data_IF_578453625442
#
_entry.id   IF_578453625442
#
_cell.length_a   1.000
_cell.length_b   1.000
_cell.length_c   1.000
_cell.angle_alpha   90.00
_cell.angle_beta   90.00
_cell.angle_gamma   90.00
#
_symmetry.space_group_name_H-M   'P 1'
#
loop_
_entity.id
_entity.type
_entity.pdbx_description
1 polymer ?
#
# COMPACT_ATOMS: atom_id res chain seq x y z
N UNK A 1 2.01 32.89 -4.89
CA UNK A 1 1.24 32.15 -3.12
C UNK A 1 1.59 31.11 -3.86
N UNK A 2 2.93 30.89 -2.16
CA UNK A 2 3.35 29.40 -2.26
C UNK A 2 2.80 28.27 -2.15
N UNK A 3 3.21 27.03 -2.76
CA UNK A 3 2.98 25.24 -2.86
C UNK A 3 3.73 24.67 -1.97
N UNK A 4 3.12 24.40 -1.09
CA UNK A 4 4.09 22.88 -0.74
C UNK A 4 4.10 22.08 -1.48
N UNK A 5 4.74 21.26 -2.26
CA UNK A 5 4.91 20.47 -3.16
C UNK A 5 6.17 19.39 -2.77
N UNK A 6 5.42 17.81 -2.48
CA UNK A 6 6.35 16.40 -1.99
C UNK A 6 6.65 16.10 -3.80
N UNK A 7 8.01 15.84 -3.63
CA UNK A 7 8.75 15.54 -4.78
C UNK A 7 10.04 13.84 -4.48
N UNK A 8 10.08 12.97 -5.31
CA UNK A 8 10.98 11.96 -5.57
C UNK A 8 10.31 10.49 -6.03
N UNK A 9 11.51 9.34 -6.07
CA UNK A 9 11.11 8.49 -6.99
C UNK A 9 9.69 7.99 -5.69
N UNK A 10 9.58 8.02 -4.41
CA UNK A 10 8.25 7.38 -3.72
C UNK A 10 7.01 7.90 -4.11
N UNK A 11 7.09 9.14 -4.76
CA UNK A 11 5.45 9.74 -4.60
C UNK A 11 5.28 9.48 -6.14
N UNK A 12 6.80 9.22 -7.04
CA UNK A 12 6.05 8.77 -8.48
C UNK A 12 5.64 7.15 -8.69
N UNK A 13 6.10 6.67 -7.74
CA UNK A 13 6.06 4.98 -7.55
C UNK A 13 4.71 4.70 -6.82
N UNK A 14 4.55 5.58 -6.54
CA UNK A 14 2.78 5.37 -5.41
C UNK A 14 1.90 5.79 -6.85
N UNK A 15 2.02 6.69 -7.17
CA UNK A 15 1.26 7.41 -8.62
C UNK A 15 1.04 6.04 -9.16
N UNK A 16 1.88 5.92 -9.91
CA UNK A 16 1.86 4.41 -11.11
C UNK A 16 1.32 3.21 -10.26
N UNK A 17 1.40 2.88 -9.07
CA UNK A 17 0.86 1.86 -8.65
C UNK A 17 -0.52 2.45 -8.48
N UNK A 18 -1.11 3.54 -8.00
CA UNK A 18 -2.39 3.70 -8.03
C UNK A 18 -3.43 3.66 -9.63
N UNK A 19 -2.29 4.12 -10.44
CA UNK A 19 -2.81 4.26 -11.98
C UNK A 19 -2.91 2.93 -12.52
N UNK A 20 -2.12 1.62 -12.02
CA UNK A 20 -2.40 0.25 -11.93
C UNK A 20 -3.33 -0.36 -11.26
N UNK A 21 -3.90 -0.23 -10.78
CA UNK A 21 -4.90 -0.63 -9.40
C UNK A 21 -5.96 -0.94 -10.35
N UNK A 22 -6.58 -1.56 -9.35
CA UNK A 22 -8.22 -2.02 -9.09
C UNK A 22 -8.87 -1.36 -8.39
N UNK A 23 -10.60 -0.67 -8.95
CA UNK A 23 -11.54 0.10 -8.18
C UNK A 23 -11.83 -1.01 -7.26
N UNK A 24 -11.59 -0.14 -6.04
CA UNK A 24 -12.22 -0.45 -4.47
C UNK A 24 -11.30 -1.76 -3.84
N UNK A 25 -10.10 -1.68 -4.44
CA UNK A 25 -8.93 -2.45 -3.64
C UNK A 25 -7.77 -1.92 -3.20
N UNK A 26 -7.23 -1.91 -2.32
CA UNK A 26 -6.47 -1.12 -1.68
C UNK A 26 -4.56 -1.60 -2.38
N UNK A 27 -4.03 -1.31 -3.34
CA UNK A 27 -2.57 -1.88 -4.05
C UNK A 27 -1.51 -1.70 -3.38
N UNK A 28 -0.87 -2.60 -2.78
CA UNK A 28 0.49 -2.07 -1.79
C UNK A 28 1.73 -2.42 -2.59
N UNK A 29 2.77 -2.50 -2.25
CA UNK A 29 4.32 -2.64 -2.95
C UNK A 29 4.51 -3.69 -2.17
N UNK A 30 5.48 -4.38 -2.73
CA UNK A 30 6.17 -5.30 -1.75
C UNK A 30 6.67 -4.98 -0.54
N UNK A 31 7.09 -3.75 -0.57
CA UNK A 31 8.25 -3.19 0.74
C UNK A 31 6.89 -2.62 1.90
N UNK A 32 5.99 -2.66 1.21
CA UNK A 32 4.81 -2.30 2.21
C UNK A 32 3.90 -3.46 2.69
N UNK A 33 4.15 -4.38 1.88
CA UNK A 33 3.68 -5.66 2.19
C UNK A 33 4.81 -6.14 3.80
N UNK A 34 5.65 -6.58 3.21
CA UNK A 34 6.68 -6.82 4.36
C UNK A 34 6.60 -6.00 5.74
N UNK A 35 6.60 -4.97 5.93
CA UNK A 35 6.66 -4.04 6.65
C UNK A 35 5.31 -3.95 7.70
N UNK A 36 3.76 -4.47 7.16
CA UNK A 36 2.34 -4.45 7.60
C UNK A 36 2.69 -6.35 8.13
N UNK A 37 3.35 -7.65 7.00
CA UNK A 37 3.56 -8.33 7.86
C UNK A 37 4.18 -8.66 9.38
N UNK A 38 5.40 -7.92 9.41
CA UNK A 38 6.24 -7.59 10.76
C UNK A 38 5.60 -7.36 11.71
N UNK A 39 4.55 -6.15 11.52
CA UNK A 39 3.61 -5.68 12.26
C UNK A 39 2.59 -6.39 12.74
N UNK A 40 1.95 -7.61 12.08
CA UNK A 40 0.94 -8.26 12.13
C UNK A 40 -0.11 -7.62 12.35
N UNK A 41 -1.65 -8.52 12.24
CA UNK A 41 -2.75 -8.17 12.12
C UNK A 41 -2.83 -7.73 10.42
N UNK A 42 -2.20 -8.14 9.60
CA UNK A 42 -2.86 -7.52 8.33
C UNK A 42 -3.05 -8.93 7.51
N UNK A 43 -4.01 -9.25 6.75
CA UNK A 43 -4.17 -9.87 5.72
C UNK A 43 -3.84 -9.35 3.90
N UNK A 44 -2.92 -9.93 3.25
CA UNK A 44 -2.90 -9.55 2.11
C UNK A 44 -2.77 -10.49 0.97
N UNK A 45 -3.01 -10.53 -0.18
CA UNK A 45 -2.74 -11.42 -1.38
C UNK A 45 -2.14 -11.10 -2.39
N UNK A 46 -1.20 -11.61 -2.77
CA UNK A 46 -0.18 -11.73 -4.28
C UNK A 46 -1.11 -11.15 -5.32
N UNK A 47 -0.77 -10.18 -5.81
CA UNK A 47 -1.24 -9.71 -6.88
C UNK A 47 -0.66 -10.13 -8.43
N UNK A 48 0.64 -10.31 -8.11
CA UNK A 48 1.65 -10.99 -8.80
C UNK A 48 2.97 -9.85 -9.65
N UNK A 49 3.37 -10.01 -10.59
CA UNK A 49 4.22 -8.72 -11.30
C UNK A 49 3.24 -7.76 -12.13
N UNK A 50 4.03 -6.14 -11.63
CA UNK A 50 3.28 -5.58 -12.57
C UNK A 50 4.35 -4.60 -12.73
N UNK A 51 3.97 -4.68 -14.15
CA UNK A 51 5.02 -3.52 -14.96
C UNK A 51 5.13 -2.45 -14.71
N UNK A 52 5.91 -1.24 -13.76
CA UNK A 52 5.76 -0.20 -13.22
C UNK A 52 6.94 0.41 -14.40
N UNK A 53 6.89 1.70 -14.96
CA UNK A 53 7.64 2.20 -15.98
C UNK A 53 8.66 2.75 -15.20
N UNK A 54 9.90 2.83 -15.54
CA UNK A 54 10.98 3.44 -14.35
C UNK A 54 11.35 2.25 -12.89
N UNK A 55 10.45 1.10 -13.20
CA UNK A 55 11.47 0.46 -12.19
C UNK A 55 11.11 -0.90 -13.06
N UNK A 56 10.47 -1.23 -13.22
CA UNK A 56 10.58 -2.95 -14.42
C UNK A 56 9.62 -3.28 -13.94
N UNK A 57 9.96 -4.59 -13.43
CA UNK A 57 8.82 -5.53 -12.94
C UNK A 57 8.82 -5.41 -11.55
N UNK A 58 7.27 -5.07 -10.83
CA UNK A 58 7.32 -5.13 -9.16
C UNK A 58 6.63 -6.26 -8.83
N UNK A 59 6.84 -6.82 -8.05
CA UNK A 59 5.54 -7.99 -6.90
C UNK A 59 4.93 -6.71 -6.53
N UNK A 60 3.52 -7.14 -6.16
CA UNK A 60 2.41 -6.30 -5.47
C UNK A 60 1.52 -6.95 -5.27
N UNK A 61 1.06 -6.74 -3.96
CA UNK A 61 0.18 -7.30 -3.31
C UNK A 61 -1.22 -5.79 -3.09
N UNK A 62 -2.41 -6.96 -2.86
CA UNK A 62 -3.46 -6.56 -2.14
C UNK A 62 -3.68 -6.59 -0.46
N UNK A 63 -4.30 -5.06 -0.74
CA UNK A 63 -4.45 -5.16 0.84
C UNK A 63 -6.14 -6.13 1.45
N UNK A 64 -6.08 -6.68 2.10
CA UNK A 64 -7.37 -7.62 2.10
C UNK A 64 -8.41 -7.33 3.52
N UNK A 65 -7.52 -7.05 4.58
CA UNK A 65 -8.58 -7.43 6.03
C UNK A 65 -7.29 -6.24 6.88
N UNK A 66 -7.76 -5.68 7.91
CA UNK A 66 -7.07 -6.11 9.30
C UNK A 66 -7.64 -6.44 10.55
N UNK A 67 -6.84 -7.56 10.65
CA UNK A 67 -7.59 -7.75 11.96
C UNK A 67 -7.26 -7.14 13.33
N UNK A 68 -8.75 -6.69 13.64
CA UNK A 68 -8.60 -5.67 14.75
C UNK A 68 -8.29 -6.63 16.52
N UNK A 69 -8.45 -7.86 16.39
CA UNK A 69 -7.88 -8.67 17.52
C UNK A 69 -6.17 -8.03 17.75
N UNK A 70 -5.37 -8.10 16.26
CA UNK A 70 -4.02 -7.37 16.39
C UNK A 70 -4.25 -6.14 16.10
N UNK A 71 -4.69 -5.34 15.84
CA UNK A 71 -4.76 -3.59 15.84
C UNK A 71 -3.49 -3.36 17.04
N UNK A 72 -2.39 -2.38 16.18
CA UNK A 72 -1.57 -1.88 17.57
C UNK A 72 -2.82 -0.80 18.01
N UNK A 73 -2.09 -1.09 20.27
CA UNK A 73 -3.04 -0.40 21.23
C UNK A 73 -3.72 0.90 21.09
N UNK A 74 -2.92 1.53 20.06
CA UNK A 74 -3.71 3.19 19.71
C UNK A 74 -4.77 3.42 18.54
N UNK A 75 -4.67 2.01 18.10
CA UNK A 75 -6.06 1.92 16.83
C UNK A 75 -7.53 2.50 17.55
N UNK A 76 -7.80 4.07 17.50
CA UNK A 76 -9.52 3.91 17.62
C UNK A 76 -10.20 3.72 16.03
N UNK A 77 -10.93 3.20 16.03
CA UNK A 77 -11.80 3.07 14.71
C UNK A 77 -12.50 4.26 15.60
N UNK A 78 -12.61 5.67 14.89
CA UNK A 78 -13.32 6.60 14.74
C UNK A 78 -14.84 6.33 13.90
N UNK A 79 -16.04 6.54 13.94
CA UNK A 79 -17.24 6.40 13.34
C UNK A 79 -17.66 4.82 13.54
N UNK A 80 -18.79 4.08 14.56
CA UNK A 80 -20.29 3.95 14.21
C UNK A 80 -20.66 4.79 13.88
#
# INVERSE_FOLDING_TARGET
>A
MPRYCLFGDAVNTASRMESNSKPGQIHISNEANEMLLSLGGFTTEPRGEVIVKGKGVMQTHWLLKMDEAAAPKNYKREND
#
